data_IF_641168492690
#
_entry.id   IF_641168492690
#
_cell.length_a   1.000
_cell.length_b   1.000
_cell.length_c   1.000
_cell.angle_alpha   90.00
_cell.angle_beta   90.00
_cell.angle_gamma   90.00
#
_symmetry.space_group_name_H-M   'P 1'
#
loop_
_entity.id
_entity.type
_entity.pdbx_description
1 polymer ?
#
# COMPACT_ATOMS: atom_id res chain seq x y z
N UNK A 1 -14.30 -45.17 24.10
CA UNK A 1 -15.86 -44.66 23.12
C UNK A 1 -16.44 -45.55 21.82
N UNK A 2 -17.64 -45.80 21.91
CA UNK A 2 -18.10 -46.61 20.96
C UNK A 2 -17.86 -46.45 19.50
N UNK A 3 -17.74 -47.42 18.74
CA UNK A 3 -17.06 -47.40 17.24
C UNK A 3 -18.80 -46.51 16.81
N UNK A 4 -18.18 -45.50 15.45
CA UNK A 4 -19.35 -45.03 14.77
C UNK A 4 -19.87 -45.75 14.13
N UNK A 5 -21.00 -45.69 14.66
CA UNK A 5 -22.38 -46.27 13.30
C UNK A 5 -22.08 -45.93 12.35
N UNK A 6 -21.96 -46.64 11.15
CA UNK A 6 -21.70 -46.58 9.79
C UNK A 6 -23.42 -45.57 9.32
N UNK A 7 -24.74 -46.04 9.83
CA UNK A 7 -25.71 -45.47 9.05
C UNK A 7 -25.59 -44.43 9.58
N UNK A 8 -25.67 -44.09 10.91
CA UNK A 8 -25.52 -42.71 11.32
C UNK A 8 -24.79 -41.61 10.88
N UNK A 9 -23.79 -41.96 10.84
CA UNK A 9 -22.91 -40.89 9.91
C UNK A 9 -22.86 -40.25 9.08
N UNK A 10 -23.97 -41.46 8.06
CA UNK A 10 -24.52 -41.14 6.13
C UNK A 10 -25.22 -40.85 6.50
N UNK A 11 -26.45 -40.56 7.59
CA UNK A 11 -27.50 -39.50 8.01
C UNK A 11 -27.11 -38.20 8.31
N UNK A 12 -26.05 -38.16 9.25
CA UNK A 12 -25.24 -36.77 9.35
C UNK A 12 -24.65 -36.20 8.48
N UNK A 13 -23.98 -36.77 7.48
CA UNK A 13 -23.30 -36.27 6.02
C UNK A 13 -24.05 -35.59 5.34
N UNK A 14 -25.61 -36.36 5.23
CA UNK A 14 -26.51 -35.86 4.12
C UNK A 14 -26.97 -35.24 4.75
N UNK A 15 -27.36 -34.43 6.21
CA UNK A 15 -28.49 -33.36 6.52
C UNK A 15 -27.14 -32.53 6.51
N UNK A 16 -25.76 -32.35 6.82
CA UNK A 16 -24.99 -31.18 6.47
C UNK A 16 -24.75 -31.23 4.88
N UNK A 17 -24.67 -32.11 3.97
CA UNK A 17 -24.58 -32.09 2.88
C UNK A 17 -26.12 -30.82 1.90
N UNK A 18 -27.30 -30.88 2.92
CA UNK A 18 -28.37 -30.30 2.55
C UNK A 18 -28.36 -28.98 3.89
N UNK A 19 -27.32 -28.59 3.92
CA UNK A 19 -27.75 -27.41 5.25
C UNK A 19 -27.88 -27.38 6.14
N UNK A 20 -28.35 -28.59 6.28
CA UNK A 20 -29.10 -28.99 7.97
C UNK A 20 -30.24 -28.54 8.26
N UNK A 21 -31.08 -29.04 7.12
CA UNK A 21 -32.56 -28.85 6.81
C UNK A 21 -33.20 -30.11 7.13
N UNK A 22 -32.61 -31.22 6.77
CA UNK A 22 -32.92 -32.68 6.77
C UNK A 22 -33.39 -33.08 7.90
N UNK A 23 -32.59 -32.41 9.04
CA UNK A 23 -32.58 -33.05 10.53
C UNK A 23 -33.11 -31.53 11.38
N UNK A 24 -34.21 -32.34 12.49
CA UNK A 24 -34.39 -30.98 13.81
C UNK A 24 -33.08 -31.32 14.31
N UNK A 25 -32.97 -29.82 15.44
CA UNK A 25 -31.92 -29.94 16.73
C UNK A 25 -32.35 -31.47 17.48
N UNK A 26 -33.18 -31.42 17.84
CA UNK A 26 -33.11 -32.79 18.91
C UNK A 26 -33.14 -33.63 18.22
N UNK A 27 -33.16 -34.13 16.80
CA UNK A 27 -32.61 -35.28 16.17
C UNK A 27 -31.19 -35.51 16.01
N UNK A 28 -30.76 -34.16 15.31
CA UNK A 28 -29.01 -34.09 15.76
C UNK A 28 -28.51 -34.43 17.10
N UNK A 29 -29.14 -34.20 18.31
CA UNK A 29 -28.75 -34.31 19.85
C UNK A 29 -28.54 -35.64 20.05
N UNK A 30 -29.64 -36.39 19.25
CA UNK A 30 -29.96 -37.44 19.78
C UNK A 30 -29.12 -38.44 18.92
N UNK A 31 -28.78 -38.24 17.41
CA UNK A 31 -27.90 -39.00 17.07
C UNK A 31 -26.13 -38.82 17.26
N UNK A 32 -26.08 -37.37 18.24
CA UNK A 32 -24.65 -37.39 18.66
C UNK A 32 -24.32 -38.12 20.08
N UNK A 33 -25.63 -38.26 20.95
CA UNK A 33 -25.98 -38.41 22.33
C UNK A 33 -24.94 -40.23 22.62
N UNK A 34 -24.84 -40.66 22.07
CA UNK A 34 -23.91 -42.35 22.32
C UNK A 34 -22.72 -41.98 22.31
N UNK A 35 -22.10 -40.84 21.53
CA UNK A 35 -20.87 -40.14 21.60
C UNK A 35 -20.08 -39.43 22.69
N UNK A 36 -21.25 -38.72 23.22
CA UNK A 36 -20.77 -37.55 24.08
C UNK A 36 -20.46 -38.56 25.45
N UNK A 37 -19.36 -38.15 26.05
CA UNK A 37 -19.11 -38.11 27.36
C UNK A 37 -20.08 -38.30 28.51
N UNK A 38 -20.45 -39.33 29.22
CA UNK A 38 -21.14 -39.83 30.47
C UNK A 38 -21.36 -39.04 31.08
N UNK A 39 -22.81 -37.83 31.33
CA UNK A 39 -22.63 -36.85 32.82
C UNK A 39 -22.39 -37.69 34.00
N UNK A 40 -21.57 -37.26 34.39
CA UNK A 40 -21.69 -38.11 35.88
C UNK A 40 -23.23 -37.73 36.50
N UNK A 41 -23.90 -39.12 37.10
CA UNK A 41 -25.09 -39.21 37.97
C UNK A 41 -24.09 -39.39 39.07
N UNK A 42 -25.55 -38.63 40.20
CA UNK A 42 -25.06 -38.62 41.57
C UNK A 42 -25.48 -39.58 42.60
N UNK A 43 -25.24 -40.88 42.30
CA UNK A 43 -25.52 -41.98 43.54
C UNK A 43 -24.82 -43.44 43.10
N UNK A 44 -23.95 -43.45 43.74
CA UNK A 44 -23.51 -45.26 44.38
C UNK A 44 -22.46 -44.86 45.18
N UNK A 45 -22.74 -44.46 46.48
CA UNK A 45 -22.63 -45.45 47.59
C UNK A 45 -22.68 -46.17 48.68
N UNK A 46 -22.99 -47.79 48.34
CA UNK A 46 -23.45 -48.42 48.91
C UNK A 46 -23.04 -49.12 50.17
N UNK A 47 -24.29 -48.88 51.39
CA UNK A 47 -24.25 -49.52 52.43
C UNK A 47 -23.20 -50.36 53.25
N UNK A 48 -22.69 -49.90 54.11
CA UNK A 48 -22.03 -51.02 55.31
C UNK A 48 -22.69 -50.68 56.75
N UNK A 49 -23.36 -51.69 57.80
CA UNK A 49 -23.17 -52.11 58.73
C UNK A 49 -24.47 -51.15 59.70
N UNK A 50 -25.51 -51.79 59.91
CA UNK A 50 -25.75 -52.10 61.07
C UNK A 50 -25.85 -51.02 62.22
N UNK A 51 -26.73 -50.79 62.87
CA UNK A 51 -27.44 -50.85 64.09
C UNK A 51 -27.28 -49.31 64.99
N UNK A 52 -27.93 -48.02 65.68
CA UNK A 52 -28.36 -47.95 66.85
C UNK A 52 -27.19 -46.92 67.45
N UNK A 53 -27.69 -45.45 67.35
CA UNK A 53 -27.71 -44.63 68.51
C UNK A 53 -26.74 -44.31 69.48
N UNK A 54 -27.20 -42.93 69.08
CA UNK A 54 -26.68 -41.45 69.68
C UNK A 54 -25.10 -40.97 69.86
N UNK A 55 -25.50 -39.80 69.38
CA UNK A 55 -24.93 -38.42 69.84
C UNK A 55 -24.61 -37.44 68.99
N UNK A 56 -24.56 -36.18 69.38
CA UNK A 56 -23.95 -34.73 69.19
C UNK A 56 -22.97 -34.61 67.79
N UNK A 57 -23.00 -34.18 66.84
CA UNK A 57 -21.86 -33.22 66.43
C UNK A 57 -21.67 -32.05 65.33
N UNK A 58 -22.32 -31.65 65.04
CA UNK A 58 -21.44 -30.08 64.04
C UNK A 58 -21.28 -30.31 62.63
N UNK A 59 -22.55 -29.65 62.13
CA UNK A 59 -22.90 -29.65 60.39
C UNK A 59 -21.73 -28.66 60.45
N UNK A 60 -20.45 -29.19 59.54
CA UNK A 60 -19.26 -28.63 58.58
C UNK A 60 -20.02 -27.82 57.40
N UNK A 61 -20.90 -27.28 56.88
CA UNK A 61 -21.27 -26.51 55.62
C UNK A 61 -20.25 -26.68 54.88
N UNK A 62 -20.70 -27.40 53.46
CA UNK A 62 -20.24 -27.59 52.04
C UNK A 62 -20.07 -25.99 51.97
N UNK A 63 -18.55 -25.05 51.62
CA UNK A 63 -18.62 -23.61 51.03
C UNK A 63 -18.88 -24.34 49.65
N UNK A 64 -19.73 -23.74 49.10
CA UNK A 64 -20.09 -23.90 47.07
C UNK A 64 -19.01 -22.83 46.94
N UNK A 65 -18.36 -23.64 46.06
CA UNK A 65 -17.13 -22.72 44.80
C UNK A 65 -17.52 -21.58 44.03
N UNK A 66 -17.01 -20.50 44.44
CA UNK A 66 -17.24 -19.30 44.19
C UNK A 66 -15.92 -18.67 43.17
N UNK A 67 -14.70 -19.56 43.56
CA UNK A 67 -13.72 -19.38 43.03
C UNK A 67 -13.67 -19.47 41.20
N UNK A 68 -14.25 -20.35 40.69
CA UNK A 68 -14.51 -20.41 39.10
C UNK A 68 -14.79 -19.29 38.42
N UNK A 69 -15.86 -18.89 39.15
CA UNK A 69 -16.83 -17.97 38.27
C UNK A 69 -15.94 -16.36 39.04
N UNK A 70 -15.39 -16.31 39.86
CA UNK A 70 -14.86 -14.94 39.85
C UNK A 70 -13.51 -14.91 39.36
N UNK A 71 -13.17 -15.99 38.96
CA UNK A 71 -11.67 -16.34 38.17
C UNK A 71 -11.79 -15.61 36.73
N UNK A 72 -13.25 -16.35 36.07
CA UNK A 72 -13.66 -16.09 34.91
C UNK A 72 -13.70 -14.41 34.80
N UNK A 73 -14.64 -14.07 35.53
CA UNK A 73 -15.20 -12.69 36.22
C UNK A 73 -13.75 -11.54 36.06
N UNK A 74 -12.84 -11.94 36.76
CA UNK A 74 -11.62 -11.06 36.87
C UNK A 74 -10.81 -11.46 35.72
N UNK A 75 -10.66 -12.73 34.55
CA UNK A 75 -10.18 -12.64 33.41
C UNK A 75 -10.54 -11.67 32.67
N UNK A 76 -11.75 -11.54 32.42
CA UNK A 76 -12.96 -10.38 31.95
C UNK A 76 -12.59 -9.38 32.21
N UNK A 77 -12.61 -9.16 33.55
CA UNK A 77 -12.16 -7.58 34.05
C UNK A 77 -10.82 -6.98 33.16
N UNK A 78 -9.60 -7.71 33.64
CA UNK A 78 -8.23 -7.83 32.98
C UNK A 78 -7.91 -7.87 31.70
N UNK A 79 -8.81 -8.07 31.10
CA UNK A 79 -8.93 -8.04 29.16
C UNK A 79 -9.69 -6.67 29.05
N UNK A 80 -10.77 -6.44 29.55
CA UNK A 80 -11.18 -5.62 29.45
C UNK A 80 -10.28 -4.11 29.65
N UNK A 81 -9.69 -4.24 31.01
CA UNK A 81 -8.69 -3.29 31.42
C UNK A 81 -7.66 -3.15 30.52
N UNK A 82 -6.69 -4.46 30.06
CA UNK A 82 -5.88 -3.90 29.00
C UNK A 82 -6.36 -3.31 27.77
N UNK A 83 -7.37 -3.73 27.02
CA UNK A 83 -8.16 -3.38 25.45
C UNK A 83 -8.67 -1.98 26.02
N UNK A 84 -8.93 -1.46 27.26
CA UNK A 84 -9.01 -0.24 27.32
C UNK A 84 -7.84 0.72 27.72
N UNK A 85 -6.96 0.26 28.16
CA UNK A 85 -5.30 0.95 28.18
C UNK A 85 -4.97 1.07 26.79
N UNK A 86 -4.58 -0.16 25.97
CA UNK A 86 -4.14 -0.03 24.97
C UNK A 86 -5.27 0.47 24.11
N UNK A 87 -6.52 0.79 24.22
CA UNK A 87 -7.36 1.78 23.01
C UNK A 87 -7.16 2.68 23.42
N UNK A 88 -7.45 3.18 24.50
CA UNK A 88 -6.76 4.71 24.67
C UNK A 88 -5.45 5.26 24.41
N UNK A 89 -3.88 4.27 24.98
CA UNK A 89 -3.62 4.42 24.18
C UNK A 89 -3.04 4.91 22.59
N UNK A 90 -3.82 4.34 21.86
CA UNK A 90 -3.65 3.79 20.41
C UNK A 90 -4.15 5.20 20.36
N UNK A 91 -5.68 5.52 20.70
CA UNK A 91 -6.20 6.58 20.29
C UNK A 91 -5.46 8.10 20.78
N UNK A 92 -4.77 7.89 22.06
CA UNK A 92 -4.41 9.17 22.16
C UNK A 92 -2.96 9.15 21.45
N UNK A 93 -2.20 8.47 20.82
CA UNK A 93 -1.14 8.31 19.96
C UNK A 93 -1.40 8.96 18.53
N UNK A 94 -2.62 8.45 18.11
CA UNK A 94 -3.59 8.81 16.58
C UNK A 94 -4.12 10.16 16.66
N UNK A 95 -4.56 10.86 18.07
CA UNK A 95 -4.94 12.27 18.37
C UNK A 95 -3.98 13.03 18.24
N UNK A 96 -2.40 12.80 19.27
CA UNK A 96 -1.31 13.44 18.75
C UNK A 96 -0.35 13.46 17.18
N UNK A 97 -0.20 12.39 16.73
CA UNK A 97 0.09 12.61 15.35
C UNK A 97 -0.69 12.83 14.42
N UNK A 98 -2.27 12.68 14.69
CA UNK A 98 -2.92 13.09 13.52
C UNK A 98 -3.26 15.18 13.84
N UNK A 99 -2.98 15.27 15.32
CA UNK A 99 -3.17 17.30 15.42
C UNK A 99 -2.03 17.96 15.27
N UNK A 100 -1.02 17.39 15.40
CA UNK A 100 0.43 17.50 15.20
C UNK A 100 0.16 17.69 13.44
N UNK A 101 0.27 16.63 12.83
CA UNK A 101 0.38 16.71 11.13
C UNK A 101 -0.64 17.83 10.54
N UNK A 102 -1.80 18.00 10.93
CA UNK A 102 -2.52 18.87 10.53
C UNK A 102 -2.43 20.31 11.08
N UNK A 103 -1.99 20.65 12.35
CA UNK A 103 -1.19 21.87 12.42
C UNK A 103 -0.23 22.37 11.97
N UNK A 104 0.48 21.14 11.42
CA UNK A 104 1.70 21.39 10.60
C UNK A 104 0.75 21.90 9.32
N UNK A 105 -0.11 21.24 8.37
CA UNK A 105 -0.63 21.15 7.29
C UNK A 105 -1.34 22.25 7.44
N UNK A 106 -1.90 22.80 7.81
CA UNK A 106 -2.38 24.41 8.42
C UNK A 106 -1.36 25.62 8.32
N UNK A 107 -0.39 25.26 9.15
CA UNK A 107 0.83 26.38 9.29
C UNK A 107 1.55 26.45 7.80
N UNK A 108 1.74 25.21 7.09
CA UNK A 108 2.24 25.25 6.02
C UNK A 108 1.59 25.19 4.58
N UNK A 109 -0.17 25.61 4.94
CA UNK A 109 -0.77 25.41 3.45
C UNK A 109 -0.50 26.58 3.12
N UNK A 110 0.05 27.32 3.67
CA UNK A 110 0.61 29.22 2.56
C UNK A 110 1.32 29.29 1.48
N UNK A 111 2.16 28.11 1.73
CA UNK A 111 3.35 28.46 0.16
C UNK A 111 3.25 27.35 -0.80
N UNK A 112 2.29 27.36 -2.16
CA UNK A 112 2.33 26.46 -2.85
C UNK A 112 3.32 27.19 -4.12
N UNK A 113 5.21 27.28 -3.42
CA UNK A 113 6.05 27.55 -4.24
C UNK A 113 6.90 26.47 -4.48
N UNK A 114 7.95 26.60 -5.75
CA UNK A 114 8.26 25.63 -5.45
C UNK A 114 10.02 25.74 -4.80
N UNK A 115 10.16 27.00 -4.59
CA UNK A 115 11.40 27.24 -3.52
C UNK A 115 11.13 26.66 -2.07
N UNK A 116 10.31 26.84 -1.64
CA UNK A 116 10.01 26.18 -0.20
C UNK A 116 10.33 24.50 -0.34
N UNK A 117 9.32 24.17 -1.41
CA UNK A 117 10.03 22.20 -1.37
C UNK A 117 11.08 22.44 -1.25
N UNK A 118 12.20 23.20 -2.47
CA UNK A 118 13.96 22.71 -2.85
C UNK A 118 14.08 22.92 -1.53
N UNK A 119 13.74 24.18 -0.72
CA UNK A 119 14.70 24.33 0.74
C UNK A 119 14.27 23.36 1.43
N UNK A 120 13.06 22.69 1.94
CA UNK A 120 12.98 21.59 2.79
C UNK A 120 13.58 19.98 2.08
N UNK A 121 14.07 20.25 0.93
CA UNK A 121 15.05 19.03 0.43
C UNK A 121 16.57 18.97 -0.13
N UNK A 122 16.70 20.41 0.48
CA UNK A 122 18.21 20.79 0.13
C UNK A 122 19.11 20.03 0.85
N UNK A 123 19.04 19.69 1.74
CA UNK A 123 19.91 19.21 3.22
C UNK A 123 19.62 17.54 3.71
N UNK A 124 19.40 16.85 2.35
CA UNK A 124 19.12 15.35 2.30
C UNK A 124 20.24 14.61 1.70
N UNK A 125 21.02 13.63 1.89
CA UNK A 125 22.16 13.18 1.19
C UNK A 125 22.16 12.97 -0.14
N UNK A 126 20.68 12.23 -0.06
CA UNK A 126 19.57 12.04 -1.64
C UNK A 126 18.54 11.86 -1.69
N UNK A 127 18.02 12.00 -3.18
CA UNK A 127 17.00 12.09 -3.56
C UNK A 127 16.65 10.86 -4.36
N UNK A 128 15.33 9.77 -4.50
CA UNK A 128 15.20 9.09 -5.69
C UNK A 128 15.08 9.98 -6.76
N UNK A 129 15.75 8.95 -7.82
CA UNK A 129 15.30 9.41 -9.20
C UNK A 129 13.92 8.75 -9.89
N UNK A 130 13.27 7.89 -9.38
CA UNK A 130 12.17 7.42 -9.60
C UNK A 130 11.25 6.88 -8.30
N UNK A 131 10.32 8.14 -8.08
CA UNK A 131 9.48 7.73 -6.94
C UNK A 131 8.25 7.11 -7.09
N UNK A 132 7.73 6.15 -7.10
CA UNK A 132 6.73 6.06 -6.64
C UNK A 132 5.41 5.89 -6.03
N UNK A 133 4.24 6.08 -6.29
CA UNK A 133 3.21 6.08 -4.66
C UNK A 133 1.68 5.48 -5.47
N UNK A 134 1.56 4.65 -4.18
CA UNK A 134 0.15 3.77 -4.31
C UNK A 134 -0.94 4.60 -3.97
N UNK A 135 -1.98 5.14 -4.55
CA UNK A 135 -2.89 5.65 -4.58
C UNK A 135 -4.08 4.76 -3.99
N UNK A 136 -5.64 5.24 -3.65
CA UNK A 136 -6.14 4.01 -3.84
C UNK A 136 -7.77 5.39 -4.43
N UNK A 137 -8.43 4.66 -5.24
CA UNK A 137 -9.40 5.06 -5.88
C UNK A 137 -10.67 5.43 -4.28
N UNK A 138 -10.99 6.24 -3.98
CA UNK A 138 -11.97 6.89 -2.88
C UNK A 138 -13.30 6.59 -3.74
N UNK A 139 -14.43 6.48 -2.82
CA UNK A 139 -15.68 6.49 -3.19
C UNK A 139 -16.54 7.70 -3.26
N UNK A 140 -17.22 7.81 -4.65
CA UNK A 140 -17.81 9.62 -4.86
C UNK A 140 -18.28 10.09 -3.76
N UNK A 141 -18.59 10.07 -2.56
CA UNK A 141 -18.84 10.66 -1.72
C UNK A 141 -18.07 11.20 -1.16
N UNK A 142 -16.64 10.55 -1.16
CA UNK A 142 -15.02 11.36 -0.78
C UNK A 142 -14.61 12.29 -1.98
N UNK A 143 -15.14 11.85 -2.98
CA UNK A 143 -14.50 12.94 -4.29
C UNK A 143 -14.32 11.97 -5.64
N UNK A 144 -14.22 10.61 -5.14
CA UNK A 144 -14.24 9.59 -6.37
C UNK A 144 -12.92 10.06 -7.37
N UNK A 145 -12.95 10.04 -8.59
CA UNK A 145 -12.05 10.36 -9.49
C UNK A 145 -11.70 12.03 -9.56
N UNK A 146 -12.36 12.93 -9.32
CA UNK A 146 -11.39 14.23 -9.33
C UNK A 146 -10.51 14.00 -7.84
N UNK A 147 -10.60 14.28 -7.13
CA UNK A 147 -9.64 13.95 -5.38
C UNK A 147 -8.71 12.84 -6.08
N UNK A 148 -8.80 11.93 -6.68
CA UNK A 148 -7.88 11.33 -7.07
C UNK A 148 -6.71 12.01 -8.13
N UNK A 149 -7.28 12.73 -9.21
CA UNK A 149 -6.50 13.25 -10.47
C UNK A 149 -5.77 14.51 -9.75
N UNK A 150 -6.75 15.17 -8.47
CA UNK A 150 -6.23 16.09 -7.58
C UNK A 150 -4.89 15.97 -6.73
N UNK A 151 -4.83 14.60 -6.19
CA UNK A 151 -3.83 13.81 -5.21
C UNK A 151 -2.60 13.40 -6.63
N UNK A 152 -2.89 13.60 -7.86
CA UNK A 152 -1.41 12.97 -8.69
C UNK A 152 -0.95 14.10 -8.92
N UNK A 153 -2.45 15.29 -8.99
CA UNK A 153 -1.61 16.82 -9.56
C UNK A 153 -0.63 17.61 -8.51
N UNK A 154 -1.13 17.20 -7.46
CA UNK A 154 -0.03 17.71 -6.31
C UNK A 154 1.32 17.02 -6.04
N UNK A 155 0.86 15.84 -6.08
CA UNK A 155 2.11 14.82 -5.70
C UNK A 155 3.43 14.90 -6.91
N UNK A 156 2.89 15.20 -7.92
CA UNK A 156 3.47 15.82 -9.64
C UNK A 156 4.31 17.22 -9.41
N UNK A 157 3.54 18.14 -8.48
CA UNK A 157 4.35 19.58 -8.32
C UNK A 157 5.29 19.05 -7.07
N UNK A 158 4.97 18.87 -6.32
CA UNK A 158 5.61 18.33 -5.08
C UNK A 158 7.18 17.25 -5.86
N UNK A 159 7.01 16.54 -6.80
CA UNK A 159 8.05 15.66 -7.06
C UNK A 159 9.06 16.80 -7.64
N UNK A 160 8.42 17.42 -8.95
CA UNK A 160 8.61 18.29 -9.64
C UNK A 160 9.86 19.50 -8.62
N UNK A 161 9.09 19.68 -7.56
CA UNK A 161 10.14 20.96 -6.93
C UNK A 161 11.26 20.25 -5.92
N UNK A 162 10.68 19.06 -5.87
CA UNK A 162 11.87 18.46 -4.57
C UNK A 162 12.81 17.83 -6.08
N UNK A 163 12.57 17.73 -7.22
CA UNK A 163 14.43 17.65 -8.22
C UNK A 163 13.67 16.52 -8.76
N UNK A 164 12.62 15.42 -8.27
CA UNK A 164 12.93 14.10 -8.72
C UNK A 164 12.36 14.04 -10.04
N UNK A 165 12.77 13.23 -11.52
CA UNK A 165 12.67 13.51 -12.54
C UNK A 165 11.46 12.59 -13.20
N UNK A 166 11.54 11.39 -12.50
CA UNK A 166 10.70 10.34 -12.82
C UNK A 166 9.53 9.93 -11.41
N UNK A 167 7.72 10.25 -11.91
CA UNK A 167 7.14 9.99 -10.97
C UNK A 167 6.06 9.07 -11.26
N UNK A 168 6.24 7.59 -10.84
CA UNK A 168 5.41 6.84 -10.93
C UNK A 168 4.11 6.83 -10.27
N UNK A 169 2.79 6.94 -10.82
CA UNK A 169 1.44 6.64 -9.44
C UNK A 169 0.47 5.47 -10.11
N UNK A 170 0.73 4.30 -9.07
CA UNK A 170 -0.21 3.46 -9.44
C UNK A 170 -1.29 3.19 -8.11
N UNK A 171 -2.80 2.66 -9.07
CA UNK A 171 -4.05 2.88 -8.98
C UNK A 171 -4.50 1.24 -9.49
N UNK A 172 -5.09 0.80 -8.58
CA UNK A 172 -5.47 -0.95 -8.57
C UNK A 172 -6.40 -0.81 -10.14
N UNK A 173 -7.55 0.25 -9.85
CA UNK A 173 -8.48 -0.15 -11.40
C UNK A 173 -7.75 -0.20 -12.35
N UNK A 174 -6.90 1.05 -12.70
CA UNK A 174 -6.12 1.61 -13.74
C UNK A 174 -7.55 3.13 -14.45
N UNK A 175 -7.90 3.27 -13.51
CA UNK A 175 -8.87 4.22 -13.66
C UNK A 175 -8.24 5.72 -14.66
N UNK A 176 -6.95 5.66 -13.79
CA UNK A 176 -6.20 7.13 -14.36
C UNK A 176 -5.69 7.13 -15.86
N UNK A 177 -5.01 5.58 -16.07
CA UNK A 177 -4.95 5.51 -17.82
C UNK A 177 -6.35 6.15 -18.95
N UNK A 178 -7.10 5.37 -17.93
CA UNK A 178 -8.62 6.00 -18.92
C UNK A 178 -8.72 7.15 -18.86
N UNK A 179 -8.05 8.27 -17.92
CA UNK A 179 -8.62 9.49 -18.25
C UNK A 179 -7.18 10.31 -18.41
N UNK A 180 -6.49 9.77 -18.92
CA UNK A 180 -4.59 10.09 -19.35
C UNK A 180 -4.87 11.68 -19.96
N UNK A 181 -5.88 11.97 -20.57
CA UNK A 181 -5.41 13.40 -21.21
C UNK A 181 -5.92 14.47 -20.03
N UNK A 182 -7.47 14.02 -19.21
CA UNK A 182 -7.45 14.79 -18.51
C UNK A 182 -6.60 14.52 -17.05
N UNK A 183 -5.82 13.65 -17.05
CA UNK A 183 -4.83 13.86 -15.87
C UNK A 183 -3.54 15.01 -16.64
N UNK A 184 -3.16 14.52 -17.20
CA UNK A 184 -2.20 15.58 -18.24
C UNK A 184 -2.56 16.94 -18.38
N UNK A 185 -3.79 17.07 -18.09
CA UNK A 185 -4.34 18.44 -18.21
C UNK A 185 -4.21 19.31 -16.68
N UNK A 186 -4.89 19.03 -15.71
CA UNK A 186 -5.13 18.96 -14.53
C UNK A 186 -3.24 19.12 -14.13
N UNK A 187 -2.33 18.13 -14.37
CA UNK A 187 -1.17 18.55 -13.87
C UNK A 187 -0.41 19.60 -14.16
N UNK A 188 -0.54 19.38 -15.39
CA UNK A 188 -0.16 21.01 -16.29
C UNK A 188 -0.34 21.80 -15.99
N UNK A 189 -1.57 22.22 -15.37
CA UNK A 189 -2.51 23.45 -14.71
C UNK A 189 -1.79 23.73 -13.03
N UNK A 190 -1.31 22.56 -12.34
CA UNK A 190 -0.89 22.93 -10.72
C UNK A 190 0.27 23.07 -11.04
N UNK A 191 1.40 22.35 -12.17
CA UNK A 191 2.73 22.83 -12.32
C UNK A 191 2.42 24.45 -12.70
N UNK A 192 1.64 24.83 -13.85
CA UNK A 192 2.11 26.31 -14.00
C UNK A 192 1.20 27.19 -12.86
N UNK A 193 0.56 26.31 -11.43
CA UNK A 193 0.06 27.42 -10.31
C UNK A 193 1.21 27.47 -9.29
N UNK A 194 1.89 26.17 -9.35
CA UNK A 194 3.39 26.46 -8.25
C UNK A 194 4.36 27.00 -9.20
N UNK A 195 4.61 27.44 -10.75
CA UNK A 195 6.17 27.44 -10.80
C UNK A 195 5.71 29.21 -12.09
N UNK A 196 4.40 29.36 -12.60
CA UNK A 196 3.76 30.28 -13.32
C UNK A 196 3.75 29.90 -14.77
N UNK A 197 3.70 30.50 -15.73
CA UNK A 197 3.87 30.11 -17.43
C UNK A 197 5.07 30.09 -17.62
N UNK A 198 5.13 28.84 -18.76
CA UNK A 198 6.18 28.59 -19.29
C UNK A 198 7.15 30.01 -19.81
N UNK A 199 8.17 30.06 -19.59
CA UNK A 199 9.37 28.75 -19.12
C UNK A 199 9.86 28.29 -18.27
N UNK A 200 8.94 29.04 -17.02
CA UNK A 200 9.58 28.58 -15.64
C UNK A 200 8.76 27.15 -15.10
N UNK A 201 7.70 26.89 -15.98
CA UNK A 201 7.20 25.27 -15.60
C UNK A 201 8.05 24.38 -16.18
N UNK A 202 7.70 23.59 -15.62
CA UNK A 202 8.58 22.01 -16.18
C UNK A 202 7.77 21.43 -17.49
N UNK A 203 8.47 20.78 -18.12
CA UNK A 203 8.00 19.98 -19.24
C UNK A 203 7.23 19.45 -18.66
N UNK A 204 5.95 18.17 -18.74
CA UNK A 204 5.46 17.38 -18.36
C UNK A 204 5.06 16.22 -19.83
N UNK A 205 5.44 15.00 -19.54
CA UNK A 205 5.34 13.25 -20.03
C UNK A 205 4.56 12.51 -19.27
N UNK A 206 3.27 12.13 -20.09
CA UNK A 206 2.24 11.23 -19.04
C UNK A 206 2.25 10.21 -19.78
N UNK A 207 2.78 9.01 -19.51
CA UNK A 207 2.49 7.48 -20.11
C UNK A 207 2.45 6.67 -19.40
N UNK A 208 1.71 5.68 -20.13
CA UNK A 208 1.02 4.60 -18.98
C UNK A 208 1.50 2.70 -20.18
N UNK A 209 1.64 1.78 -19.60
CA UNK A 209 2.48 0.73 -20.36
C UNK A 209 0.93 0.36 -21.44
N UNK A 210 1.13 -0.28 -22.64
CA UNK A 210 0.03 -0.64 -23.88
C UNK A 210 -0.64 0.81 -24.21
N UNK A 211 -0.13 2.11 -23.61
CA UNK A 211 -0.90 2.60 -24.03
C UNK A 211 -0.24 3.95 -24.90
N UNK A 212 0.08 4.81 -26.05
CA UNK A 212 0.31 5.61 -26.49
C UNK A 212 1.07 6.71 -26.09
N UNK A 213 2.11 7.10 -26.25
CA UNK A 213 2.31 7.95 -25.27
C UNK A 213 1.85 9.76 -25.56
N UNK A 214 1.29 10.67 -24.88
CA UNK A 214 0.94 11.77 -24.72
C UNK A 214 2.13 12.64 -24.64
N UNK A 215 3.00 12.70 -25.56
CA UNK A 215 3.40 14.21 -26.13
C UNK A 215 2.80 15.17 -26.74
N UNK A 216 2.87 16.44 -25.92
CA UNK A 216 2.46 17.44 -26.73
C UNK A 216 3.68 17.44 -28.04
N UNK A 217 3.18 17.74 -29.20
CA UNK A 217 3.28 17.69 -30.26
C UNK A 217 4.78 18.44 -30.55
N UNK A 218 6.24 18.32 -31.33
CA UNK A 218 7.28 19.33 -31.38
C UNK A 218 6.57 19.86 -32.48
N UNK A 219 5.81 21.06 -31.69
CA UNK A 219 6.35 22.49 -32.58
C UNK A 219 7.65 22.74 -32.22
N UNK A 220 8.22 23.31 -33.24
CA UNK A 220 9.47 23.47 -33.53
C UNK A 220 9.06 25.38 -32.85
N UNK A 221 9.42 25.85 -31.88
CA UNK A 221 9.67 26.87 -31.46
C UNK A 221 10.48 27.57 -32.39
N UNK A 222 10.50 28.69 -32.92
CA UNK A 222 11.60 28.82 -34.11
C UNK A 222 12.69 29.23 -33.14
N UNK A 223 13.98 28.68 -33.17
CA UNK A 223 15.42 29.12 -32.05
C UNK A 223 15.77 30.37 -33.52
N UNK A 224 15.31 31.09 -32.74
CA UNK A 224 16.47 32.13 -33.35
C UNK A 224 17.28 32.02 -33.06
N UNK A 225 18.51 31.76 -33.55
CA UNK A 225 19.62 32.23 -33.21
C UNK A 225 20.22 33.80 -33.00
N UNK A 226 19.73 34.10 -31.80
CA UNK A 226 20.68 35.25 -31.54
C UNK A 226 22.15 35.39 -31.85
N UNK A 227 21.79 35.41 -32.65
CA UNK A 227 23.36 35.87 -33.54
C UNK A 227 24.16 37.32 -32.80
N UNK A 228 25.06 37.20 -31.73
CA UNK A 228 25.99 38.37 -31.84
C UNK A 228 25.91 39.62 -32.06
N UNK A 229 25.78 40.55 -30.57
CA UNK A 229 26.22 41.76 -30.54
C UNK A 229 27.56 41.33 -28.94
N UNK A 230 28.43 41.65 -29.51
CA UNK A 230 29.55 41.31 -28.28
C UNK A 230 29.04 42.98 -27.14
N UNK A 231 28.53 42.64 -26.19
CA UNK A 231 29.57 43.58 -24.31
C UNK A 231 28.25 43.36 -23.88
N UNK A 232 28.96 43.23 -22.31
CA UNK A 232 28.26 43.13 -20.93
C UNK A 232 27.37 42.57 -20.26
N UNK A 233 27.38 41.38 -19.93
CA UNK A 233 27.04 41.13 -18.60
C UNK A 233 27.13 39.88 -18.23
N UNK A 234 27.44 39.69 -16.80
CA UNK A 234 28.16 38.86 -15.97
C UNK A 234 27.48 37.45 -15.65
N UNK A 235 27.62 36.31 -15.51
CA UNK A 235 27.47 34.83 -14.34
C UNK A 235 26.11 34.54 -14.42
N UNK A 236 25.54 34.06 -15.72
CA UNK A 236 24.41 33.43 -15.55
C UNK A 236 23.78 32.05 -16.10
N UNK A 237 23.81 31.35 -15.21
CA UNK A 237 23.97 30.01 -15.30
C UNK A 237 22.69 29.83 -16.54
N UNK A 238 23.18 28.96 -17.49
CA UNK A 238 21.88 28.10 -18.46
C UNK A 238 21.14 27.37 -17.32
N UNK A 239 20.28 27.42 -17.01
CA UNK A 239 19.26 26.78 -15.96
C UNK A 239 18.51 25.42 -17.45
N UNK A 240 18.83 24.42 -17.66
CA UNK A 240 18.43 23.37 -18.06
C UNK A 240 16.95 23.55 -17.73
N UNK A 241 15.86 23.64 -18.71
CA UNK A 241 14.56 23.44 -18.16
C UNK A 241 14.29 22.44 -17.29
N UNK A 242 13.76 22.22 -16.12
CA UNK A 242 13.38 20.77 -15.59
C UNK A 242 11.73 19.99 -16.35
N UNK A 243 11.88 19.06 -16.10
CA UNK A 243 10.96 18.11 -17.21
C UNK A 243 10.84 16.83 -15.62
N UNK A 244 9.60 16.91 -16.02
CA UNK A 244 9.01 15.33 -15.26
C UNK A 244 8.33 14.33 -15.97
N UNK A 245 8.98 13.36 -15.85
CA UNK A 245 7.81 12.14 -16.29
C UNK A 245 7.36 11.59 -15.17
N UNK A 246 5.67 11.66 -15.98
CA UNK A 246 4.39 10.41 -15.01
C UNK A 246 4.13 9.78 -15.65
N UNK A 247 4.43 8.67 -14.78
CA UNK A 247 3.91 7.14 -15.37
C UNK A 247 2.63 6.54 -14.69
N UNK A 248 1.90 6.48 -15.19
CA UNK A 248 0.63 5.38 -15.00
C UNK A 248 0.51 4.49 -14.47
N UNK A 249 0.03 3.55 -13.81
CA UNK A 249 0.92 2.14 -13.38
C UNK A 249 -1.03 1.50 -12.74
N UNK A 250 -1.28 0.28 -12.86
CA UNK A 250 -2.21 -0.37 -12.40
C UNK A 250 -2.29 -2.07 -12.31
N UNK A 251 -3.19 -2.78 -11.81
CA UNK A 251 -2.61 -4.05 -11.60
C UNK A 251 -2.45 -4.81 -12.83
N UNK A 252 -2.95 -4.67 -14.02
CA UNK A 252 -2.37 -5.34 -15.18
C UNK A 252 -0.86 -5.37 -15.52
N UNK A 253 -0.09 -4.07 -15.14
CA UNK A 253 1.31 -4.16 -15.26
C UNK A 253 1.88 -4.90 -14.51
N UNK A 254 1.88 -5.58 -13.31
CA UNK A 254 2.19 -6.47 -12.44
C UNK A 254 2.59 -7.83 -13.22
N UNK A 255 1.14 -8.84 -12.72
CA UNK A 255 1.42 -10.26 -12.88
C UNK A 255 1.17 -10.61 -13.93
N UNK A 256 0.13 -9.56 -14.68
CA UNK A 256 -0.67 -10.21 -15.88
C UNK A 256 0.58 -9.74 -16.68
N UNK A 257 1.31 -8.34 -17.03
CA UNK A 257 2.65 -8.45 -17.54
C UNK A 257 3.47 -9.80 -17.61
N UNK A 258 3.83 -9.91 -16.69
CA UNK A 258 4.72 -11.07 -16.43
C UNK A 258 3.99 -12.14 -17.01
N UNK A 259 3.21 -12.43 -17.18
CA UNK A 259 2.47 -13.96 -17.92
C UNK A 259 2.07 -13.21 -19.41
N UNK A 260 1.99 -12.41 -19.37
CA UNK A 260 1.69 -12.40 -21.23
C UNK A 260 3.35 -11.72 -21.92
N UNK A 261 4.78 -11.44 -20.73
CA UNK A 261 5.79 -11.72 -21.67
C UNK A 261 6.31 -13.29 -20.96
N UNK A 262 5.79 -14.21 -20.70
CA UNK A 262 5.64 -15.70 -20.59
C UNK A 262 5.56 -16.30 -21.67
N UNK A 263 4.30 -16.33 -21.79
CA UNK A 263 3.49 -16.82 -23.39
C UNK A 263 4.64 -16.02 -24.27
N UNK A 264 4.76 -14.84 -24.56
CA UNK A 264 5.36 -14.36 -25.80
C UNK A 264 6.74 -14.79 -25.93
N UNK A 265 7.62 -14.96 -24.62
CA UNK A 265 8.72 -15.94 -24.42
C UNK A 265 8.75 -17.72 -24.90
N UNK A 266 7.71 -18.03 -24.73
CA UNK A 266 7.37 -19.13 -24.55
C UNK A 266 7.13 -19.64 -25.96
N UNK A 267 6.41 -18.83 -26.92
CA UNK A 267 5.91 -18.90 -27.73
C UNK A 267 7.29 -18.85 -28.95
N UNK A 268 8.04 -18.22 -28.60
CA UNK A 268 9.68 -17.59 -29.17
C UNK A 268 10.11 -18.69 -29.76
N UNK A 269 10.40 -19.24 -28.21
CA UNK A 269 11.17 -20.57 -27.66
C UNK A 269 10.26 -21.42 -28.74
N UNK A 270 9.15 -22.02 -28.56
CA UNK A 270 8.17 -23.15 -29.53
C UNK A 270 8.71 -22.80 -31.53
N UNK A 271 8.73 -21.58 -31.23
CA UNK A 271 8.70 -20.91 -33.04
C UNK A 271 10.50 -21.33 -33.57
N UNK A 272 11.79 -21.53 -32.20
CA UNK A 272 12.45 -22.14 -32.37
C UNK A 272 13.33 -20.35 -32.59
N UNK A 273 12.89 -19.22 -32.48
CA UNK A 273 13.42 -17.86 -32.44
C UNK A 273 14.12 -17.69 -31.58
N UNK A 274 14.21 -18.15 -30.16
CA UNK A 274 14.83 -18.12 -29.31
C UNK A 274 15.39 -19.39 -28.37
N UNK A 275 16.31 -19.30 -27.41
CA UNK A 275 16.79 -20.68 -26.94
C UNK A 275 16.08 -20.39 -25.66
N UNK A 276 15.74 -21.81 -25.10
CA UNK A 276 14.76 -21.18 -23.83
C UNK A 276 16.44 -20.98 -22.88
N UNK A 277 17.72 -21.11 -23.05
CA UNK A 277 18.54 -20.34 -22.28
C UNK A 277 18.71 -19.29 -21.84
N UNK A 278 18.74 -18.40 -23.54
CA UNK A 278 18.35 -17.05 -23.51
C UNK A 278 17.94 -16.55 -22.98
N UNK A 279 16.54 -16.64 -22.06
CA UNK A 279 15.57 -16.57 -20.90
C UNK A 279 16.51 -16.21 -20.00
N UNK A 280 16.85 -15.08 -19.81
CA UNK A 280 17.34 -14.58 -18.78
C UNK A 280 16.85 -13.50 -18.01
N UNK A 281 17.32 -13.22 -16.60
CA UNK A 281 16.51 -11.96 -16.14
C UNK A 281 17.05 -10.58 -16.30
N UNK A 282 17.90 -10.59 -17.35
CA UNK A 282 18.26 -8.98 -18.05
C UNK A 282 17.49 -9.23 -19.03
N UNK A 283 17.19 -10.27 -20.09
CA UNK A 283 16.22 -10.28 -20.90
C UNK A 283 14.33 -9.93 -20.94
N UNK A 284 14.12 -10.47 -19.51
CA UNK A 284 12.67 -10.21 -19.03
C UNK A 284 12.58 -8.38 -18.72
N UNK A 285 13.97 -8.26 -17.62
CA UNK A 285 14.04 -6.74 -17.54
C UNK A 285 13.82 -5.88 -18.54
N UNK A 286 14.78 -6.25 -19.47
CA UNK A 286 15.00 -5.31 -20.75
C UNK A 286 13.48 -4.97 -21.57
N UNK A 287 12.88 -5.93 -21.10
CA UNK A 287 11.10 -6.37 -22.20
C UNK A 287 10.53 -5.80 -21.02
N UNK A 288 10.50 -5.64 -19.98
CA UNK A 288 9.46 -5.13 -19.33
C UNK A 288 9.69 -3.67 -18.95
N UNK A 289 11.14 -3.22 -18.99
CA UNK A 289 11.53 -1.99 -19.00
C UNK A 289 10.58 -1.08 -20.24
N UNK A 290 11.04 -1.98 -21.84
CA UNK A 290 10.99 -1.55 -22.88
C UNK A 290 9.24 -1.22 -22.83
N UNK A 291 8.21 -1.90 -22.26
CA UNK A 291 6.14 -2.07 -21.81
C UNK A 291 6.55 -0.88 -21.17
N UNK A 292 7.03 -0.78 -20.42
CA UNK A 292 6.79 0.62 -19.19
C UNK A 292 7.51 2.54 -20.05
N UNK A 293 7.79 1.88 -21.62
CA UNK A 293 8.41 3.01 -22.13
C UNK A 293 8.92 4.30 -21.30
N UNK A 294 10.22 3.84 -20.49
CA UNK A 294 11.03 5.07 -20.20
C UNK A 294 12.33 5.35 -21.79
N UNK A 295 12.04 5.55 -23.15
CA UNK A 295 12.22 5.31 -23.87
C UNK A 295 13.59 6.67 -24.52
N UNK A 296 13.61 7.24 -23.47
CA UNK A 296 14.12 8.52 -23.73
C UNK A 296 15.87 9.15 -23.39
N UNK A 297 15.63 7.99 -22.40
CA UNK A 297 17.77 8.17 -21.76
C UNK A 297 18.59 8.05 -23.14
N UNK A 298 18.04 8.88 -23.91
CA UNK A 298 19.27 9.37 -25.01
C UNK A 298 19.64 10.82 -25.05
N UNK A 299 20.89 11.05 -24.37
CA UNK A 299 20.94 12.35 -24.68
C UNK A 299 22.36 13.14 -23.30
N UNK A 300 23.55 12.52 -23.30
CA UNK A 300 24.60 12.37 -22.67
C UNK A 300 25.16 12.31 -21.19
N UNK A 301 25.23 11.06 -20.91
CA UNK A 301 26.08 10.52 -19.85
C UNK A 301 27.28 9.78 -20.68
N UNK A 302 28.12 10.35 -20.60
CA UNK A 302 29.60 9.46 -21.21
C UNK A 302 30.40 8.33 -20.41
N UNK A 303 29.26 8.19 -18.96
CA UNK A 303 29.82 7.11 -17.86
C UNK A 303 28.38 6.12 -17.46
N UNK A 304 28.75 5.24 -18.13
CA UNK A 304 27.90 3.38 -17.62
C UNK A 304 28.09 3.28 -16.35
N UNK A 305 27.34 3.94 -15.36
CA UNK A 305 27.20 4.33 -14.33
C UNK A 305 26.25 3.24 -13.51
N UNK A 306 26.60 1.72 -13.55
CA UNK A 306 26.15 0.98 -12.70
C UNK A 306 24.49 0.85 -12.52
N UNK A 307 24.01 0.11 -13.49
CA UNK A 307 22.81 -0.98 -13.42
C UNK A 307 21.77 0.32 -12.42
N UNK A 308 21.34 1.29 -13.01
CA UNK A 308 19.92 1.84 -12.34
C UNK A 308 18.82 1.61 -13.81
N UNK A 309 18.46 0.53 -13.86
CA UNK A 309 17.73 0.01 -14.72
C UNK A 309 16.32 1.19 -14.86
N UNK A 310 15.92 2.00 -15.65
CA UNK A 310 15.02 2.69 -16.28
C UNK A 310 13.77 1.91 -16.33
N UNK A 311 13.18 2.16 -15.15
CA UNK A 311 11.91 1.34 -14.58
C UNK A 311 11.52 0.97 -12.90
N UNK A 312 13.00 0.71 -12.36
CA UNK A 312 12.59 0.50 -11.37
C UNK A 312 12.41 1.93 -10.13
N UNK A 313 11.44 1.84 -9.33
CA UNK A 313 11.31 3.09 -8.14
C UNK A 313 12.36 3.18 -7.11
N UNK A 314 13.21 3.70 -6.38
CA UNK A 314 13.96 3.62 -5.65
C UNK A 314 13.20 3.97 -4.69
N UNK A 315 12.04 4.59 -4.41
CA UNK A 315 11.16 4.70 -2.87
C UNK A 315 10.00 4.88 -3.55
N UNK A 316 9.05 3.55 -2.45
CA UNK A 316 7.80 3.41 -2.99
C UNK A 316 6.90 4.31 -1.83
N UNK A 317 6.05 4.91 -2.30
CA UNK A 317 5.65 5.50 -0.76
C UNK A 317 3.77 5.20 -0.76
N UNK A 318 3.27 4.60 0.07
CA UNK A 318 2.26 3.95 0.29
C UNK A 318 1.22 4.83 1.48
N UNK A 319 0.27 5.57 0.82
CA UNK A 319 -0.26 6.04 1.76
C UNK A 319 -1.53 5.47 2.51
N UNK A 320 -1.55 5.06 3.40
CA UNK A 320 -2.69 4.11 4.24
C UNK A 320 -2.08 3.64 5.79
N UNK A 321 -3.46 2.76 5.97
CA UNK A 321 -2.63 2.57 7.73
C UNK A 321 -1.29 1.18 7.80
N UNK A 322 -1.42 0.95 6.58
CA UNK A 322 -0.43 -0.57 6.61
C UNK A 322 0.59 -0.54 5.02
N UNK A 323 1.37 -1.06 4.81
CA UNK A 323 2.17 -1.60 4.29
C UNK A 323 0.96 -2.25 2.74
N UNK A 324 0.33 -2.20 1.92
CA UNK A 324 -0.23 -2.78 1.18
C UNK A 324 -0.62 -2.48 -0.31
N UNK A 325 0.03 -3.38 -1.01
CA UNK A 325 0.88 -3.19 -2.50
C UNK A 325 -0.21 -3.46 -3.21
N UNK A 326 -1.37 -4.25 -3.07
CA UNK A 326 -2.54 -4.12 -3.83
C UNK A 326 -2.31 -4.88 -5.30
N UNK A 327 -1.14 -5.21 -5.66
CA UNK A 327 -0.76 -5.36 -7.20
C UNK A 327 -0.02 -5.04 -7.82
N UNK A 328 0.77 -3.89 -7.33
CA UNK A 328 1.81 -3.30 -7.67
C UNK A 328 2.80 -4.06 -8.62
N UNK A 329 3.34 -3.51 -9.48
CA UNK A 329 4.54 -4.09 -10.13
C UNK A 329 5.19 -5.35 -9.55
N UNK A 330 5.49 -6.22 -9.10
CA UNK A 330 6.38 -7.18 -8.41
C UNK A 330 7.50 -7.27 -9.02
N UNK A 331 7.91 -7.36 -10.16
CA UNK A 331 9.46 -7.59 -10.87
C UNK A 331 9.83 -6.21 -10.29
N UNK A 332 9.50 -4.97 -10.50
CA UNK A 332 10.10 -3.52 -10.32
C UNK A 332 10.61 -3.30 -9.17
N UNK A 333 9.91 -3.56 -7.91
CA UNK A 333 10.22 -3.41 -6.32
C UNK A 333 11.01 -4.74 -5.84
N UNK A 334 12.41 -4.81 -6.61
CA UNK A 334 13.11 -5.80 -5.80
C UNK A 334 14.12 -5.20 -4.70
N UNK A 335 14.41 -3.67 -5.45
CA UNK A 335 15.54 -3.02 -4.49
C UNK A 335 15.03 -1.66 -4.01
N UNK A 336 13.26 -1.37 -4.47
CA UNK A 336 12.78 -0.60 -3.29
C UNK A 336 12.69 -0.18 -2.10
N UNK A 337 13.02 0.92 -1.37
CA UNK A 337 12.55 1.08 -0.15
C UNK A 337 11.05 1.61 -0.07
N UNK A 338 10.30 0.71 0.69
CA UNK A 338 8.72 1.20 1.11
C UNK A 338 8.53 1.64 2.24
N UNK A 339 8.11 2.91 1.76
CA UNK A 339 7.60 3.60 3.06
C UNK A 339 6.23 3.97 3.44
N UNK A 340 5.57 3.71 4.19
CA UNK A 340 4.30 3.22 4.65
C UNK A 340 4.25 4.78 5.77
N UNK A 341 3.24 5.81 5.51
CA UNK A 341 2.44 6.41 6.05
C UNK A 341 2.40 6.61 7.68
N UNK A 342 1.31 5.21 7.73
CA UNK A 342 0.84 4.35 8.70
C UNK A 342 -0.14 5.30 9.06
N UNK A 343 -1.00 4.84 10.30
CA UNK A 343 -2.21 5.62 10.99
C UNK A 343 -2.22 7.02 11.41
N UNK A 344 -0.58 7.52 11.45
CA UNK A 344 -0.54 9.06 11.63
C UNK A 344 -1.17 9.99 10.74
N UNK A 345 -1.74 9.47 9.30
CA UNK A 345 -3.07 10.42 8.57
C UNK A 345 -4.06 10.42 9.01
N UNK A 346 -4.53 9.56 9.91
CA UNK A 346 -5.95 9.77 10.69
C UNK A 346 -6.88 11.06 10.95
N UNK A 347 -7.77 11.45 9.74
CA UNK A 347 -8.50 12.23 10.36
C UNK A 347 -8.93 11.78 12.19
N UNK A 348 -9.05 12.76 13.10
CA UNK A 348 -9.96 12.78 14.48
C UNK A 348 -11.01 12.11 14.29
N UNK A 349 -12.12 12.28 12.98
CA UNK A 349 -13.12 11.68 13.15
C UNK A 349 -13.11 10.13 12.75
N UNK A 350 -12.01 9.72 12.95
CA UNK A 350 -11.39 8.05 13.02
C UNK A 350 -11.80 7.60 11.30
N UNK A 351 -12.52 8.45 10.37
CA UNK A 351 -12.19 7.92 9.11
C UNK A 351 -10.70 7.56 8.85
N UNK A 352 -10.38 6.77 7.94
CA UNK A 352 -8.77 6.69 7.37
C UNK A 352 -8.80 7.48 6.39
N UNK A 353 -8.41 8.76 6.21
CA UNK A 353 -8.54 9.75 5.22
C UNK A 353 -7.00 8.82 4.50
N UNK A 354 -7.11 8.64 3.55
CA UNK A 354 -5.73 7.82 2.13
C UNK A 354 -6.16 9.54 1.56
N UNK A 355 -5.90 10.55 2.12
CA UNK A 355 -5.36 11.75 1.82
C UNK A 355 -3.97 11.54 1.42
N UNK A 356 -3.51 12.40 0.11
CA UNK A 356 -1.89 12.67 0.13
C UNK A 356 -1.54 14.09 1.66
N UNK A 357 -0.46 14.12 1.62
CA UNK A 357 0.09 14.92 2.57
C UNK A 357 1.46 15.45 1.99
N UNK A 358 1.56 16.49 1.90
CA UNK A 358 2.84 16.89 1.93
C UNK A 358 3.95 16.83 2.95
N UNK A 359 4.11 16.79 4.39
CA UNK A 359 4.71 16.34 5.63
C UNK A 359 4.66 14.45 5.37
N UNK A 360 3.84 14.28 4.65
CA UNK A 360 3.64 12.81 4.31
C UNK A 360 5.00 12.22 3.79
N UNK A 361 4.84 13.32 2.20
CA UNK A 361 5.51 12.77 1.46
C UNK A 361 7.34 13.53 1.45
N UNK A 362 6.93 14.32 2.72
CA UNK A 362 8.62 14.74 2.98
C UNK A 362 9.35 14.06 3.90
N UNK A 363 8.40 13.28 4.98
CA UNK A 363 8.84 12.19 5.84
C UNK A 363 9.52 10.72 5.08
N UNK A 364 8.85 10.73 3.75
CA UNK A 364 9.10 9.61 2.90
C UNK A 364 10.71 9.54 2.31
N UNK A 365 10.60 11.29 1.76
CA UNK A 365 12.11 11.61 1.32
C UNK A 365 12.78 11.54 2.45
N UNK A 366 12.79 11.75 3.75
CA UNK A 366 13.64 11.84 4.99
C UNK A 366 14.12 10.50 4.98
N UNK A 367 13.04 9.55 5.30
CA UNK A 367 13.41 8.10 5.49
C UNK A 367 13.94 7.43 4.12
N UNK A 368 14.12 7.72 3.46
CA UNK A 368 14.73 7.17 2.24
C UNK A 368 16.18 7.62 2.11
N UNK A 369 16.56 8.94 2.24
CA UNK A 369 17.69 9.94 2.16
C UNK A 369 18.68 9.45 3.84
N UNK A 370 17.71 9.08 4.90
CA UNK A 370 18.73 7.96 5.76
C UNK A 370 18.76 6.46 5.65
N UNK A 371 18.62 6.00 4.38
CA UNK A 371 18.52 4.43 4.30
C UNK A 371 19.56 3.83 3.90
N UNK A 372 20.13 2.80 4.69
CA UNK A 372 21.32 2.45 4.16
C UNK A 372 21.17 0.94 3.57
N UNK A 373 21.30 0.92 1.73
CA UNK A 373 21.45 0.05 1.24
C UNK A 373 23.17 -0.74 0.51
N UNK A 374 22.69 -1.90 0.71
CA UNK A 374 23.88 -2.80 1.30
C UNK A 374 24.04 -3.67 -0.13
N UNK A 375 22.93 -3.94 -1.30
CA UNK A 375 23.19 -4.68 -2.11
C UNK A 375 24.19 -6.01 -1.95
N UNK A 376 23.32 -6.46 -1.18
CA UNK A 376 24.34 -7.73 -0.60
C UNK A 376 25.80 -8.15 -0.09
N UNK A 377 26.41 -6.50 0.29
CA UNK A 377 27.58 -6.77 0.64
C UNK A 377 27.86 -6.38 2.29
#
# INVERSE_FOLDING_TARGET
MAPFNPAATELYRKDVASGGQLLTAAEREKLLRPYLPAVPSPSSRMDNGTSTTTSRHASKGHKRRIRPFLKTKLHALVFFLIQLFFGMYVRLRQIYHATLDRALAIRHYHHRTPEYIQRDVKNLDRLPRHLSVILKYKSEEDGGLEALVDEVAELSAWSASAGIPLLSIYEKSGILKTYMASVQEVVSQKLTSYYGPAPASPTLRVFAPNHPSMSPSPVPSPRIPARSSAEEATHGSQRSRQHLDLLLLSATDGRDTLVDLTRTLAEMAQSHKISPKDITSNLINTEISATTAITDYSGHSTKPRKEADAGEPDLVIVFGPYVKLDGYPPWQIRLSEIFCVGDSGGDVSGRTSTRVEYQAFLRGLWKYAGAEMRFGR
#
